data_IF_724323825881
#
_entry.id   IF_724323825881
#
_cell.length_a   1.000
_cell.length_b   1.000
_cell.length_c   1.000
_cell.angle_alpha   90.00
_cell.angle_beta   90.00
_cell.angle_gamma   90.00
#
_symmetry.space_group_name_H-M   'P 1'
#
loop_
_entity.id
_entity.type
_entity.pdbx_description
1 polymer ?
#
# COMPACT_ATOMS: atom_id res chain seq x y z
N UNK A 1 -19.98 15.33 4.55
CA UNK A 1 -19.86 14.39 3.79
C UNK A 1 -21.53 14.33 2.36
N UNK A 2 -21.00 14.48 1.28
CA UNK A 2 -22.75 14.53 -0.05
C UNK A 2 -23.30 13.81 0.60
N UNK A 3 -24.64 14.31 0.79
CA UNK A 3 -26.20 14.10 1.00
C UNK A 3 -26.97 12.43 0.74
N UNK A 4 -26.78 12.18 -0.44
CA UNK A 4 -26.88 11.38 -1.65
C UNK A 4 -26.10 10.03 -1.17
N UNK A 5 -25.14 10.20 -1.03
CA UNK A 5 -23.98 9.33 -0.57
C UNK A 5 -24.01 8.87 0.59
N UNK A 6 -24.06 9.77 1.38
CA UNK A 6 -24.18 9.50 3.66
C UNK A 6 -25.78 8.29 3.57
N UNK A 7 -26.73 8.82 3.12
CA UNK A 7 -27.80 8.19 3.00
C UNK A 7 -27.63 6.20 2.29
N UNK A 8 -27.07 6.46 0.66
CA UNK A 8 -26.86 4.81 0.43
C UNK A 8 -26.15 4.73 1.43
N UNK A 9 -24.95 5.29 2.24
CA UNK A 9 -24.12 3.98 3.06
C UNK A 9 -25.12 4.12 4.45
N UNK A 10 -25.91 4.88 4.90
CA UNK A 10 -26.86 4.38 5.94
C UNK A 10 -27.61 2.93 5.33
N UNK A 11 -27.95 2.47 4.15
CA UNK A 11 -28.36 1.41 3.79
C UNK A 11 -27.50 0.39 3.86
N UNK A 12 -26.23 0.17 3.23
CA UNK A 12 -25.04 -0.34 3.97
C UNK A 12 -24.94 -1.12 5.45
N UNK A 13 -24.74 0.15 5.75
CA UNK A 13 -24.27 0.58 7.27
C UNK A 13 -25.85 0.99 8.53
N UNK A 14 -26.73 0.25 8.41
CA UNK A 14 -28.01 0.47 9.04
C UNK A 14 -27.69 0.83 10.72
N UNK A 15 -27.02 -0.19 10.93
CA UNK A 15 -26.58 -0.31 12.36
C UNK A 15 -24.78 0.21 12.65
N UNK A 16 -24.68 0.37 13.83
CA UNK A 16 -23.48 1.01 14.24
C UNK A 16 -22.64 -0.14 14.50
N UNK A 17 -22.70 -1.71 14.28
CA UNK A 17 -21.87 -2.95 14.57
C UNK A 17 -22.34 -3.76 13.68
N UNK A 18 -22.88 -3.10 12.33
CA UNK A 18 -22.95 -4.11 10.75
C UNK A 18 -21.63 -4.26 10.57
N UNK A 19 -21.39 -5.41 10.20
CA UNK A 19 -20.44 -6.04 9.85
C UNK A 19 -20.58 -6.45 8.24
N UNK A 20 -20.98 -5.08 7.20
CA UNK A 20 -20.87 -4.76 6.07
C UNK A 20 -19.72 -4.06 5.57
N UNK A 21 -19.42 -4.36 3.90
CA UNK A 21 -18.15 -3.89 3.65
C UNK A 21 -18.89 -2.85 2.53
N UNK A 22 -18.05 -2.07 1.51
CA UNK A 22 -18.43 -1.31 0.48
C UNK A 22 -17.04 -0.74 0.12
N UNK A 23 -17.26 -0.36 -0.91
CA UNK A 23 -15.84 0.20 -1.72
C UNK A 23 -15.76 1.89 -1.45
N UNK A 24 -14.48 1.74 -1.84
CA UNK A 24 -13.70 2.87 -1.81
C UNK A 24 -13.59 4.01 -2.09
N UNK A 25 -13.96 3.37 -3.69
CA UNK A 25 -14.27 4.15 -5.03
C UNK A 25 -15.86 3.92 -5.49
N UNK A 26 -16.63 4.99 -6.17
CA UNK A 26 -17.92 4.01 -6.11
C UNK A 26 -18.28 5.08 -7.64
N UNK A 27 -17.25 5.24 -8.30
CA UNK A 27 -16.99 5.02 -9.87
C UNK A 27 -16.19 4.29 -10.47
N UNK A 28 -14.76 4.13 -10.17
CA UNK A 28 -14.41 2.98 -10.72
C UNK A 28 -13.61 1.71 -9.63
N UNK A 29 -15.38 0.86 -9.03
CA UNK A 29 -14.74 -0.04 -7.72
C UNK A 29 -13.60 -1.04 -7.98
N UNK A 30 -13.19 -1.05 -9.36
CA UNK A 30 -12.28 -2.45 -9.76
C UNK A 30 -10.92 -1.92 -10.54
N UNK A 31 -10.53 -0.63 -10.84
CA UNK A 31 -10.01 0.24 -11.87
C UNK A 31 -9.36 1.12 -11.24
N UNK A 32 -7.74 0.73 -10.70
CA UNK A 32 -7.05 1.61 -10.87
C UNK A 32 -6.70 2.83 -11.65
N UNK A 33 -7.30 4.31 -10.82
CA UNK A 33 -7.37 5.20 -11.79
C UNK A 33 -7.44 6.64 -10.88
N UNK A 34 -8.06 7.80 -11.50
CA UNK A 34 -7.79 9.22 -10.72
C UNK A 34 -9.09 9.27 -10.10
N UNK A 35 -10.32 8.40 -10.34
CA UNK A 35 -11.86 8.77 -9.77
C UNK A 35 -12.11 8.68 -7.98
N UNK A 36 -11.32 7.95 -7.91
CA UNK A 36 -10.64 8.30 -5.78
C UNK A 36 -10.44 9.88 -5.51
N UNK A 37 -10.04 10.69 -6.27
CA UNK A 37 -9.61 11.62 -6.29
C UNK A 37 -11.02 12.66 -6.62
N UNK A 38 -11.32 11.90 -8.02
CA UNK A 38 -12.75 12.90 -8.23
C UNK A 38 -13.79 12.74 -6.91
N UNK A 39 -14.37 11.26 -6.30
CA UNK A 39 -15.16 11.72 -5.25
C UNK A 39 -14.55 12.08 -4.34
N UNK A 40 -13.83 12.55 -3.93
CA UNK A 40 -13.26 13.49 -2.92
C UNK A 40 -13.45 15.01 -3.20
N UNK A 41 -13.54 15.23 -4.31
CA UNK A 41 -13.96 17.12 -4.77
C UNK A 41 -15.84 16.93 -4.99
N UNK A 42 -16.42 15.53 -4.69
CA UNK A 42 -17.89 15.40 -4.63
C UNK A 42 -17.91 15.03 -3.59
N UNK A 43 -17.19 15.20 -2.46
CA UNK A 43 -17.57 14.96 -1.15
C UNK A 43 -18.01 13.66 -0.83
N UNK A 44 -17.50 12.20 -1.29
CA UNK A 44 -17.66 11.56 -1.55
C UNK A 44 -16.99 10.57 -1.11
N UNK A 45 -16.10 11.24 -0.56
CA UNK A 45 -14.78 9.97 0.41
C UNK A 45 -15.25 9.52 1.58
N UNK A 46 -14.73 7.82 1.87
CA UNK A 46 -15.37 7.01 2.17
C UNK A 46 -15.25 7.37 3.73
N UNK A 47 -13.75 7.45 4.27
CA UNK A 47 -13.10 7.47 5.48
C UNK A 47 -12.99 9.05 5.86
N UNK A 48 -12.96 9.39 6.73
CA UNK A 48 -12.70 10.88 7.36
C UNK A 48 -11.41 11.17 6.63
N UNK A 49 -10.12 10.25 6.80
CA UNK A 49 -8.72 10.46 6.33
C UNK A 49 -9.13 10.69 4.83
N UNK A 50 -9.93 10.00 4.13
CA UNK A 50 -9.95 10.35 2.90
C UNK A 50 -10.47 12.40 2.27
N UNK A 51 -11.57 12.18 3.16
CA UNK A 51 -12.36 13.45 2.73
C UNK A 51 -11.17 14.81 3.38
N UNK A 52 -10.48 14.66 4.42
CA UNK A 52 -9.61 15.49 4.87
C UNK A 52 -8.83 15.86 3.61
N UNK A 53 -8.03 15.25 3.07
CA UNK A 53 -7.41 15.15 1.92
C UNK A 53 -7.88 16.21 1.31
N UNK A 54 -9.36 16.85 1.02
CA UNK A 54 -9.78 17.18 0.16
C UNK A 54 -10.04 18.86 0.98
N UNK A 55 -10.45 18.41 2.04
CA UNK A 55 -10.67 19.68 3.51
C UNK A 55 -9.81 20.50 4.12
N UNK A 56 -8.58 20.29 4.12
CA UNK A 56 -7.42 20.43 4.09
C UNK A 56 -6.47 21.27 3.12
N UNK A 57 -6.33 22.81 3.89
CA UNK A 57 -5.78 23.57 2.78
C UNK A 57 -4.06 23.09 1.97
N UNK A 58 -3.54 22.33 3.16
CA UNK A 58 -2.28 21.92 2.60
C UNK A 58 -2.42 20.72 1.63
N UNK A 59 -3.31 19.82 1.08
CA UNK A 59 -3.13 18.50 0.17
C UNK A 59 -4.48 19.03 -0.33
N UNK A 60 -5.29 20.09 -0.49
CA UNK A 60 -6.58 20.27 -1.11
C UNK A 60 -5.93 20.57 -2.87
N UNK A 61 -4.92 20.94 -2.83
CA UNK A 61 -4.47 21.59 -4.38
C UNK A 61 -3.72 20.48 -5.08
N UNK A 62 -3.06 19.23 -4.50
CA UNK A 62 -2.50 18.18 -4.98
C UNK A 62 -4.30 17.02 -4.90
N UNK A 63 -4.66 17.10 -4.21
CA UNK A 63 -6.07 16.31 -5.01
C UNK A 63 -6.64 16.57 -5.85
N UNK A 64 -6.80 18.00 -5.89
CA UNK A 64 -7.54 18.83 -7.07
C UNK A 64 -6.50 17.99 -8.61
N UNK A 65 -5.42 18.56 -8.26
CA UNK A 65 -4.27 18.31 -9.76
C UNK A 65 -4.27 17.05 -10.11
N UNK A 66 -4.95 15.86 -9.18
CA UNK A 66 -4.86 14.84 -9.91
C UNK A 66 -6.26 14.38 -10.03
N UNK A 67 -7.05 14.99 -9.56
CA UNK A 67 -8.75 14.80 -10.32
C UNK A 67 -8.93 15.05 -11.74
N UNK A 68 -8.06 16.42 -11.69
CA UNK A 68 -7.92 16.80 -13.09
C UNK A 68 -7.22 15.86 -14.56
N UNK A 69 -6.03 15.35 -13.74
CA UNK A 69 -4.67 14.67 -14.09
C UNK A 69 -4.70 13.51 -14.21
N UNK A 70 -5.04 12.75 -14.60
CA UNK A 70 -5.11 11.30 -14.25
C UNK A 70 -3.00 10.77 -14.66
N UNK A 71 -2.63 11.16 -15.46
CA UNK A 71 -1.43 11.26 -16.13
C UNK A 71 -0.50 11.50 -14.86
N UNK A 72 -0.30 12.98 -14.17
CA UNK A 72 -0.29 13.45 -13.28
C UNK A 72 0.05 12.56 -11.68
N UNK A 73 -1.16 11.87 -11.68
CA UNK A 73 -1.69 11.17 -10.75
C UNK A 73 -0.44 10.16 -10.92
N UNK A 74 -0.82 9.46 -11.73
CA UNK A 74 0.12 8.00 -11.86
C UNK A 74 1.60 8.04 -11.74
N UNK A 75 1.94 9.66 -12.25
CA UNK A 75 3.82 9.77 -11.90
C UNK A 75 3.73 9.66 -10.72
N UNK A 76 3.32 10.36 -9.88
CA UNK A 76 3.20 10.86 -8.59
C UNK A 76 3.00 9.35 -7.57
N UNK A 77 2.00 8.73 -8.02
CA UNK A 77 2.09 7.45 -7.35
C UNK A 77 3.24 6.42 -7.60
N UNK A 78 3.52 6.41 -8.64
CA UNK A 78 5.03 5.04 -8.76
C UNK A 78 6.51 5.99 -7.74
N UNK A 79 6.70 7.15 -8.06
CA UNK A 79 7.74 8.10 -7.26
C UNK A 79 7.04 7.67 -5.54
N UNK A 80 5.89 7.88 -5.30
CA UNK A 80 5.28 7.36 -3.84
C UNK A 80 5.80 6.17 -3.29
N UNK A 81 5.23 4.98 -4.22
CA UNK A 81 5.17 3.65 -4.03
C UNK A 81 6.63 3.39 -4.09
N UNK A 82 7.40 3.80 -5.03
CA UNK A 82 9.33 3.62 -4.68
C UNK A 82 9.76 4.39 -3.44
N UNK A 83 9.09 5.44 -3.05
CA UNK A 83 10.04 5.53 -1.74
C UNK A 83 9.45 5.14 -0.24
N UNK A 84 7.92 4.62 -0.56
CA UNK A 84 7.71 3.94 0.27
C UNK A 84 8.20 2.40 0.86
N UNK A 85 8.57 1.68 -0.47
CA UNK A 85 9.05 0.73 -0.61
C UNK A 85 10.45 0.43 0.04
N UNK A 86 11.24 1.56 0.15
CA UNK A 86 12.68 1.82 0.73
C UNK A 86 12.45 1.94 1.97
N UNK A 87 11.19 2.28 2.83
CA UNK A 87 11.43 2.71 4.37
C UNK A 87 12.21 1.05 4.94
N UNK A 88 12.99 1.87 6.02
CA UNK A 88 13.71 0.65 6.77
C UNK A 88 13.87 -0.60 6.38
N UNK A 89 14.65 -1.14 5.25
CA UNK A 89 14.42 -2.40 4.46
C UNK A 89 15.60 -2.90 5.25
N UNK A 90 15.43 -4.30 5.40
CA UNK A 90 16.90 -5.11 5.39
C UNK A 90 17.70 -5.30 4.52
N UNK A 91 19.48 -5.46 4.34
CA UNK A 91 19.79 -5.53 3.92
C UNK A 91 21.24 -5.45 3.61
N UNK A 92 22.47 -6.85 2.74
CA UNK A 92 23.36 -7.12 3.13
C UNK A 92 22.80 -8.67 3.91
N UNK A 93 23.67 -8.70 5.14
CA UNK A 93 23.30 -9.61 5.97
C UNK A 93 22.64 -9.95 6.98
N UNK A 94 21.93 -8.53 6.82
CA UNK A 94 20.74 -7.60 7.74
C UNK A 94 19.49 -8.80 7.26
N UNK A 95 18.68 -9.63 8.10
CA UNK A 95 17.63 -10.83 7.56
C UNK A 95 17.87 -11.83 7.01
N UNK A 96 16.72 -12.28 6.49
CA UNK A 96 16.95 -13.86 5.44
C UNK A 96 16.33 -13.91 4.13
N UNK A 97 16.44 -14.76 3.13
CA UNK A 97 15.44 -14.67 2.44
C UNK A 97 14.90 -16.10 2.96
N UNK A 98 13.68 -15.78 2.92
CA UNK A 98 12.68 -16.98 3.40
C UNK A 98 12.39 -18.03 2.46
N UNK A 99 12.53 -19.26 2.74
CA UNK A 99 11.52 -20.52 2.23
C UNK A 99 10.69 -20.68 2.12
N UNK A 100 9.86 -19.69 3.10
CA UNK A 100 8.02 -20.18 3.49
C UNK A 100 8.21 -18.28 3.69
N UNK A 101 7.15 -17.49 3.50
CA UNK A 101 7.12 -16.37 3.96
C UNK A 101 6.51 -15.95 5.35
N UNK A 102 5.49 -17.23 5.66
CA UNK A 102 4.88 -17.24 6.68
C UNK A 102 5.51 -17.65 7.93
N UNK A 103 6.63 -18.40 8.03
CA UNK A 103 7.57 -18.60 9.12
C UNK A 103 8.93 -18.50 8.63
N UNK A 104 10.21 -18.22 10.14
CA UNK A 104 11.18 -17.93 10.11
C UNK A 104 11.96 -19.25 9.39
N UNK A 105 12.95 -18.89 8.77
CA UNK A 105 13.66 -20.25 8.68
C UNK A 105 14.04 -21.14 10.07
N UNK A 106 13.81 -22.39 9.82
CA UNK A 106 14.46 -22.97 11.03
C UNK A 106 16.07 -23.15 11.36
N UNK A 107 16.39 -23.27 12.03
CA UNK A 107 18.00 -23.36 12.30
C UNK A 107 18.26 -24.56 11.81
N UNK A 108 18.89 -24.54 10.91
CA UNK A 108 19.56 -26.60 10.62
C UNK A 108 19.89 -26.86 11.79
N UNK A 109 19.78 -27.10 12.66
CA UNK A 109 21.25 -27.92 13.85
C UNK A 109 21.59 -29.21 12.74
N UNK A 110 22.79 -28.83 12.29
CA UNK A 110 23.73 -30.29 12.22
C UNK A 110 23.65 -29.96 10.18
N UNK A 111 23.85 -29.08 9.79
CA UNK A 111 24.49 -28.94 7.86
C UNK A 111 26.28 -28.17 8.34
N UNK A 112 26.70 -28.78 8.53
CA UNK A 112 28.45 -28.56 8.76
C UNK A 112 28.52 -28.20 6.53
N UNK A 113 29.07 -27.14 6.34
CA UNK A 113 29.26 -27.09 4.65
C UNK A 113 30.67 -28.25 4.99
N UNK A 114 30.56 -28.90 4.34
CA UNK A 114 31.33 -29.88 3.35
C UNK A 114 31.89 -28.76 2.20
N UNK A 115 32.73 -28.11 2.24
CA UNK A 115 33.60 -27.07 1.41
C UNK A 115 35.28 -28.15 1.83
N UNK A 116 35.43 -28.90 0.72
CA UNK A 116 36.48 -29.74 0.77
C UNK A 116 37.64 -28.69 0.70
N UNK A 117 38.38 -28.77 1.68
CA UNK A 117 39.77 -28.32 2.27
C UNK A 117 40.72 -29.22 1.13
N UNK A 118 40.73 -28.62 -0.57
CA UNK A 118 41.79 -29.70 -1.41
C UNK A 118 42.90 -28.48 -1.47
N UNK A 119 43.57 -28.23 -0.83
CA UNK A 119 44.74 -27.22 -1.39
C UNK A 119 45.88 -27.42 -0.99
N UNK A 120 46.83 -27.54 -1.83
CA UNK A 120 48.38 -28.60 -1.88
C UNK A 120 49.14 -27.67 -0.62
N UNK A 121 49.82 -28.71 -0.10
CA UNK A 121 51.58 -28.11 0.13
C UNK A 121 52.30 -29.17 0.57
N UNK A 122 52.66 -29.24 -1.30
CA UNK A 122 53.88 -29.55 -1.57
C UNK A 122 55.16 -28.99 -1.02
N UNK A 123 56.08 -29.53 0.49
CA UNK A 123 57.25 -28.61 0.28
C UNK A 123 58.26 -29.46 1.54
N UNK A 124 59.20 -30.38 0.79
CA UNK A 124 59.82 -31.61 1.81
C UNK A 124 59.74 -32.13 2.54
#
# INVERSE_FOLDING_TARGET
MDQTFGKNLKLTCPARDTDNTTVNDIRSRNLFDNKYYVDLMNRQGLFTSDQDLYSDPRTKAAVTSFAVSQGLFFDRFVTSMIKMGQLSVLTGSQGEIRAKCSVRNGAREGLWSVVEEFEENVAF
#
